data_IF_688146905622
#
_entry.id   IF_688146905622
#
_cell.length_a   1.000
_cell.length_b   1.000
_cell.length_c   1.000
_cell.angle_alpha   90.00
_cell.angle_beta   90.00
_cell.angle_gamma   90.00
#
_symmetry.space_group_name_H-M   'P 1'
#
loop_
_entity.id
_entity.type
_entity.pdbx_description
1 polymer ?
#
# COMPACT_ATOMS: atom_id res chain seq x y z
N UNK A 1 11.99 -30.68 -53.25
CA UNK A 1 10.88 -31.01 -52.98
C UNK A 1 11.28 -29.83 -51.18
N UNK A 2 10.25 -29.06 -50.76
CA UNK A 2 9.06 -29.30 -50.28
C UNK A 2 9.77 -29.42 -49.08
N UNK A 3 9.52 -29.51 -47.61
CA UNK A 3 8.93 -27.99 -47.02
C UNK A 3 9.23 -27.08 -45.95
N UNK A 4 8.58 -25.96 -45.93
CA UNK A 4 8.89 -24.71 -44.90
C UNK A 4 7.93 -25.48 -43.57
N UNK A 5 9.08 -25.54 -42.77
CA UNK A 5 8.28 -25.14 -41.18
C UNK A 5 8.62 -23.97 -40.53
N UNK A 6 7.63 -22.80 -40.86
CA UNK A 6 7.77 -21.79 -39.81
C UNK A 6 7.23 -22.26 -38.50
N UNK A 7 8.04 -21.65 -37.47
CA UNK A 7 7.32 -21.88 -35.67
C UNK A 7 7.87 -20.32 -35.50
N UNK A 8 6.39 -19.36 -35.48
CA UNK A 8 5.60 -18.11 -34.90
C UNK A 8 6.13 -18.62 -33.76
N UNK A 9 6.39 -18.57 -32.67
CA UNK A 9 6.25 -18.61 -31.28
C UNK A 9 5.27 -16.81 -30.50
N UNK A 10 4.18 -17.09 -30.50
CA UNK A 10 3.02 -16.03 -30.05
C UNK A 10 3.22 -15.52 -28.78
N UNK A 11 3.85 -15.13 -28.08
CA UNK A 11 3.87 -15.18 -26.73
C UNK A 11 2.09 -14.15 -25.94
N UNK A 12 1.64 -15.10 -26.04
CA UNK A 12 0.20 -14.26 -25.61
C UNK A 12 0.07 -14.03 -23.81
N UNK A 13 1.01 -13.38 -23.39
CA UNK A 13 0.47 -12.69 -21.80
C UNK A 13 -0.50 -11.94 -22.40
N UNK A 14 -1.54 -12.42 -21.75
CA UNK A 14 -3.21 -11.65 -21.24
C UNK A 14 -3.23 -11.88 -20.46
N UNK A 15 -2.60 -11.52 -19.78
CA UNK A 15 -2.93 -11.76 -17.87
C UNK A 15 -3.57 -10.27 -17.36
N UNK A 16 -4.84 -10.05 -17.54
CA UNK A 16 -5.27 -8.84 -16.82
C UNK A 16 -6.42 -9.92 -16.75
N UNK A 17 -6.76 -10.65 -14.94
CA UNK A 17 -8.09 -10.72 -14.77
C UNK A 17 -8.30 -9.83 -13.75
N UNK A 18 -9.57 -9.01 -14.65
CA UNK A 18 -10.02 -7.88 -13.28
C UNK A 18 -10.60 -9.05 -12.77
N UNK A 19 -10.50 -9.80 -11.64
CA UNK A 19 -11.25 -10.35 -10.54
C UNK A 19 -12.30 -9.42 -9.74
N UNK A 20 -13.45 -8.96 -10.26
CA UNK A 20 -14.25 -8.81 -8.81
C UNK A 20 -14.14 -9.57 -7.78
N UNK A 21 -13.29 -9.17 -6.82
CA UNK A 21 -12.87 -9.97 -5.79
C UNK A 21 -14.08 -9.02 -4.30
N UNK A 22 -15.09 -10.62 -4.26
CA UNK A 22 -16.04 -10.59 -3.33
C UNK A 22 -15.15 -10.56 -2.17
N UNK A 23 -14.36 -9.59 -1.43
CA UNK A 23 -14.11 -8.77 -0.20
C UNK A 23 -14.34 -9.40 0.59
N UNK A 24 -13.88 -10.34 1.64
CA UNK A 24 -14.69 -10.69 3.22
C UNK A 24 -13.64 -10.26 3.96
N UNK A 25 -13.05 -9.35 3.23
CA UNK A 25 -11.70 -8.75 4.53
C UNK A 25 -10.86 -7.31 4.00
N UNK A 26 -10.10 -6.78 5.25
CA UNK A 26 -10.10 -5.53 4.48
C UNK A 26 -8.20 -5.74 3.99
N UNK A 27 -8.01 -5.34 2.99
CA UNK A 27 -6.57 -5.36 2.18
C UNK A 27 -5.99 -4.08 1.88
N UNK A 28 -5.15 -4.00 2.67
CA UNK A 28 -4.69 -2.33 2.72
C UNK A 28 -3.02 -2.78 2.31
N UNK A 29 -2.42 -1.74 1.36
CA UNK A 29 -0.86 -1.53 1.11
C UNK A 29 -0.83 -0.09 1.41
N UNK A 30 0.49 0.61 1.65
CA UNK A 30 1.27 1.88 1.85
C UNK A 30 1.57 2.11 0.34
N UNK A 31 1.25 3.63 0.26
CA UNK A 31 2.19 4.30 -0.86
C UNK A 31 3.03 5.48 -0.35
N UNK A 32 4.26 4.91 -0.36
CA UNK A 32 5.52 6.34 0.08
C UNK A 32 5.00 7.43 -1.38
N UNK A 33 4.20 8.89 -1.11
CA UNK A 33 4.36 9.92 -2.48
C UNK A 33 5.06 10.86 -1.79
N UNK A 34 6.16 10.37 -1.10
CA UNK A 34 7.38 11.48 -0.79
C UNK A 34 8.71 11.21 -1.55
N UNK A 35 8.83 12.47 -1.41
CA UNK A 35 10.42 12.18 -2.41
C UNK A 35 11.54 11.52 -1.49
N UNK A 36 11.44 11.14 0.02
CA UNK A 36 12.26 10.66 0.57
C UNK A 36 11.82 9.29 0.88
N UNK A 37 13.14 8.40 1.04
CA UNK A 37 12.74 6.94 1.49
C UNK A 37 12.38 6.45 2.92
N UNK A 38 11.76 5.64 2.87
CA UNK A 38 10.90 5.38 4.56
C UNK A 38 11.46 3.98 4.81
N UNK A 39 11.26 4.08 5.74
CA UNK A 39 12.83 2.39 6.41
C UNK A 39 11.64 2.10 7.54
N UNK A 40 11.50 0.60 7.94
CA UNK A 40 10.74 0.16 8.87
C UNK A 40 9.16 0.62 9.00
N UNK A 41 8.40 0.81 7.23
CA UNK A 41 7.29 1.50 7.48
C UNK A 41 6.42 0.53 8.15
N UNK A 42 5.72 1.02 9.35
CA UNK A 42 4.41 0.13 10.07
C UNK A 42 3.22 1.25 10.09
N UNK A 43 1.85 0.22 9.66
CA UNK A 43 0.69 0.75 9.99
C UNK A 43 0.11 -0.11 10.83
N UNK A 44 -0.80 -0.04 12.22
CA UNK A 44 -1.27 -0.27 13.35
C UNK A 44 -0.30 -2.00 13.77
N UNK A 45 0.68 -1.25 13.53
CA UNK A 45 1.99 -2.23 14.31
C UNK A 45 2.70 -3.64 13.33
N UNK A 46 1.97 -3.67 11.74
CA UNK A 46 2.26 -4.54 10.71
C UNK A 46 3.30 -3.46 10.32
N UNK A 47 4.22 -4.74 9.74
CA UNK A 47 5.68 -3.67 9.24
C UNK A 47 5.22 -4.37 7.76
N UNK A 48 5.11 -2.89 6.74
CA UNK A 48 5.16 -2.87 5.36
C UNK A 48 6.57 -2.95 4.45
N UNK A 49 8.03 -3.15 5.22
CA UNK A 49 8.99 -2.98 4.97
C UNK A 49 9.47 -1.55 4.52
N UNK A 50 10.79 -1.29 3.91
CA UNK A 50 11.21 0.30 3.38
C UNK A 50 10.10 0.51 1.80
N UNK A 51 10.05 1.35 1.68
CA UNK A 51 9.54 1.87 0.93
C UNK A 51 10.16 3.13 -0.18
N UNK A 52 11.30 2.84 -1.21
CA UNK A 52 11.66 4.11 -1.60
C UNK A 52 10.58 5.00 -2.54
N UNK A 53 10.93 6.55 -2.66
CA UNK A 53 9.89 7.37 -3.49
C UNK A 53 9.07 7.06 -4.22
N UNK A 54 7.43 7.49 -4.17
CA UNK A 54 6.51 6.90 -5.27
C UNK A 54 7.05 5.20 -5.03
N UNK A 55 7.26 4.47 -4.54
CA UNK A 55 7.08 3.08 -4.15
C UNK A 55 5.34 2.32 -3.41
N UNK A 56 4.82 1.63 -3.75
CA UNK A 56 3.83 1.22 -2.75
C UNK A 56 4.39 -0.41 -2.78
N UNK A 57 3.96 -0.59 -1.35
CA UNK A 57 3.95 -1.79 -0.37
C UNK A 57 3.12 -3.47 -1.39
N UNK A 58 3.23 -4.29 -0.84
CA UNK A 58 2.15 -5.26 -0.85
C UNK A 58 0.90 -5.06 -0.18
N UNK A 59 -0.23 -5.76 -0.83
CA UNK A 59 -0.83 -5.54 0.12
C UNK A 59 -1.03 -6.52 1.67
N UNK A 60 -1.01 -6.00 2.88
CA UNK A 60 -1.79 -6.90 3.81
C UNK A 60 -3.47 -6.97 4.11
N UNK A 61 -3.58 -8.22 4.51
CA UNK A 61 -4.87 -8.35 5.51
C UNK A 61 -4.85 -7.75 6.83
N UNK A 62 -6.89 -7.49 7.29
CA UNK A 62 -7.38 -7.12 8.41
C UNK A 62 -8.06 -7.44 8.67
N UNK A 63 -8.45 -7.90 9.68
CA UNK A 63 -9.77 -8.33 10.04
C UNK A 63 -10.79 -7.42 9.70
N UNK A 64 -10.13 -6.15 11.12
CA UNK A 64 -10.65 -4.80 10.62
C UNK A 64 -9.41 -3.74 10.49
N UNK A 65 -10.36 -2.56 10.10
CA UNK A 65 -9.02 -1.26 10.05
C UNK A 65 -9.86 -0.17 10.20
N UNK A 66 -9.91 0.79 10.37
CA UNK A 66 -10.57 2.20 10.07
C UNK A 66 -10.11 2.92 9.14
N UNK A 67 -10.41 4.12 9.00
CA UNK A 67 -10.03 5.43 8.21
C UNK A 67 -8.22 6.11 8.27
N UNK A 68 -8.07 5.71 9.60
CA UNK A 68 -6.68 6.06 10.22
C UNK A 68 -6.29 5.20 10.92
N UNK A 69 -5.04 5.14 11.28
CA UNK A 69 -4.47 4.14 12.01
C UNK A 69 -3.18 4.58 12.96
N UNK A 70 -2.40 3.82 13.25
CA UNK A 70 -1.47 4.13 14.47
C UNK A 70 -0.24 3.98 12.47
N UNK A 71 0.69 5.05 12.55
CA UNK A 71 1.62 4.85 11.51
C UNK A 71 2.94 5.17 11.90
N UNK A 72 3.98 4.58 11.58
CA UNK A 72 5.89 5.26 11.82
C UNK A 72 6.48 4.64 10.92
N UNK A 73 7.52 5.65 10.49
CA UNK A 73 8.21 5.26 9.32
C UNK A 73 9.51 5.71 9.75
N UNK A 74 10.55 5.01 9.71
CA UNK A 74 11.98 5.74 10.10
C UNK A 74 12.30 6.38 8.48
N UNK A 75 13.28 8.18 8.45
CA UNK A 75 13.65 8.37 7.82
C UNK A 75 15.16 8.71 8.55
N UNK A 76 16.45 8.82 7.70
CA UNK A 76 17.57 8.72 8.16
C UNK A 76 17.93 8.67 9.60
N UNK A 77 17.04 7.46 10.10
CA UNK A 77 17.69 6.90 11.62
C UNK A 77 16.31 7.63 12.77
N UNK A 78 15.60 8.56 12.02
CA UNK A 78 14.59 9.27 12.91
C UNK A 78 13.11 8.68 12.68
N UNK A 79 12.41 7.94 13.69
CA UNK A 79 10.79 7.61 13.15
C UNK A 79 9.85 9.06 13.59
N UNK A 80 9.11 8.98 12.69
CA UNK A 80 8.04 9.94 12.13
C UNK A 80 6.53 8.79 12.35
N UNK A 81 5.83 9.48 12.91
CA UNK A 81 4.36 8.89 12.84
C UNK A 81 3.05 9.60 13.54
N UNK A 82 2.42 8.87 14.09
CA UNK A 82 1.12 9.25 15.03
C UNK A 82 0.79 8.04 15.36
N UNK A 83 -0.13 7.90 16.82
CA UNK A 83 -0.88 7.66 17.15
C UNK A 83 -1.82 7.84 17.92
N UNK A 84 -3.59 7.36 16.67
CA UNK A 84 -5.08 7.73 17.23
C UNK A 84 -5.01 7.41 18.84
N UNK A 85 -5.61 8.35 19.21
CA UNK A 85 -6.26 8.64 21.16
C UNK A 85 -7.22 7.81 21.09
N UNK A 86 -8.10 7.82 20.00
CA UNK A 86 -9.41 6.93 19.88
C UNK A 86 -9.88 6.92 18.89
N UNK A 87 -10.90 6.12 18.83
CA UNK A 87 -11.62 5.54 17.37
C UNK A 87 -13.36 5.63 17.42
N UNK A 88 -13.64 6.69 18.55
CA UNK A 88 -14.84 7.03 19.23
C UNK A 88 -15.56 7.86 17.85
N UNK A 89 -16.75 7.00 17.52
CA UNK A 89 -17.27 7.36 16.03
C UNK A 89 -17.30 7.23 14.73
N UNK A 90 -15.93 6.29 14.69
CA UNK A 90 -15.25 5.76 13.47
C UNK A 90 -16.14 4.53 13.20
N UNK A 91 -16.20 4.64 12.01
CA UNK A 91 -16.63 3.29 11.16
C UNK A 91 -15.89 2.61 10.93
N UNK A 92 -15.83 0.96 10.67
CA UNK A 92 -15.32 0.19 10.19
C UNK A 92 -14.79 0.38 8.30
N UNK A 93 -13.90 0.46 7.86
CA UNK A 93 -13.52 -0.01 6.54
C UNK A 93 -14.57 -0.93 6.21
N UNK A 94 -15.14 -1.03 5.12
CA UNK A 94 -15.81 -2.47 4.72
C UNK A 94 -14.84 -2.96 3.83
N UNK A 95 -14.91 -4.33 3.66
CA UNK A 95 -14.30 -5.19 3.29
C UNK A 95 -13.84 -4.89 1.52
N UNK A 96 -12.45 -4.57 1.23
CA UNK A 96 -12.06 -4.04 0.03
C UNK A 96 -10.25 -3.75 0.27
N UNK A 97 -9.72 -3.52 -1.07
CA UNK A 97 -8.84 -2.84 -0.92
C UNK A 97 -8.68 -1.40 -1.02
N UNK A 98 -7.43 -1.17 -0.35
CA UNK A 98 -7.12 0.30 0.39
C UNK A 98 -5.47 1.02 0.39
N UNK A 99 -5.40 2.22 -0.30
CA UNK A 99 -4.54 2.47 -0.29
C UNK A 99 -4.36 3.61 0.91
N UNK A 100 -3.58 3.39 1.66
CA UNK A 100 -2.86 4.50 2.60
C UNK A 100 -1.81 5.19 1.70
N UNK A 101 -1.89 6.48 1.37
CA UNK A 101 -0.83 7.01 0.92
C UNK A 101 0.02 7.76 2.36
N UNK A 102 1.16 7.90 2.33
CA UNK A 102 1.86 8.52 3.30
C UNK A 102 2.96 9.27 2.40
N UNK A 103 2.79 10.82 3.28
CA UNK A 103 3.69 11.78 2.58
C UNK A 103 4.69 12.57 3.57
N UNK A 104 5.86 12.83 3.30
CA UNK A 104 6.71 13.39 4.37
C UNK A 104 7.20 14.96 3.78
N UNK A 105 7.00 15.70 4.51
CA UNK A 105 7.30 17.40 4.45
C UNK A 105 8.36 17.34 5.40
N UNK A 106 9.60 17.93 4.42
CA UNK A 106 11.21 17.61 4.85
C UNK A 106 11.31 19.32 5.72
N UNK A 107 10.23 20.24 5.37
CA UNK A 107 10.65 21.35 6.11
C UNK A 107 10.09 21.27 7.56
N UNK A 108 8.72 20.66 7.31
CA UNK A 108 7.79 20.87 8.50
C UNK A 108 8.69 19.40 9.56
N UNK A 109 8.87 18.12 8.80
CA UNK A 109 9.48 16.83 9.16
C UNK A 109 7.87 16.70 9.57
N UNK A 110 7.00 16.59 9.37
CA UNK A 110 5.53 16.08 9.78
C UNK A 110 5.08 15.02 8.65
N UNK A 111 4.58 14.13 8.75
CA UNK A 111 3.91 12.74 7.78
C UNK A 111 2.36 13.29 7.63
N UNK A 112 1.79 13.06 6.47
CA UNK A 112 0.80 13.05 5.97
C UNK A 112 -0.23 12.34 5.15
N UNK A 113 -1.66 11.91 5.68
CA UNK A 113 -2.11 10.68 5.56
C UNK A 113 -3.40 10.73 4.22
N UNK A 114 -3.67 10.22 3.34
CA UNK A 114 -4.69 10.05 2.71
C UNK A 114 -5.27 8.97 2.50
N UNK A 115 -6.05 8.23 2.83
CA UNK A 115 -6.53 6.93 2.23
C UNK A 115 -7.42 7.10 1.42
N UNK A 116 -7.17 6.13 -0.01
CA UNK A 116 -7.71 5.68 -1.39
C UNK A 116 -8.14 4.54 -1.01
N UNK A 117 -9.51 4.42 -1.61
CA UNK A 117 -10.36 2.96 -1.84
C UNK A 117 -10.21 2.59 -3.89
N UNK A 118 -9.28 1.35 -3.62
CA UNK A 118 -8.97 1.14 -5.40
C UNK A 118 -10.19 0.77 -5.93
#
# INVERSE_FOLDING_TARGET
>A
MRHIFNLLIVFTFLACSDSDEDFTQVKIRIFNTSTVKFENTTFNNVNFGDLKPNQTSEYKTFEKSYRYGSVSVTIDGKAYGWLPIDFTGEELLKPGNYTYEYSFDTATETITEKLVKD
#
